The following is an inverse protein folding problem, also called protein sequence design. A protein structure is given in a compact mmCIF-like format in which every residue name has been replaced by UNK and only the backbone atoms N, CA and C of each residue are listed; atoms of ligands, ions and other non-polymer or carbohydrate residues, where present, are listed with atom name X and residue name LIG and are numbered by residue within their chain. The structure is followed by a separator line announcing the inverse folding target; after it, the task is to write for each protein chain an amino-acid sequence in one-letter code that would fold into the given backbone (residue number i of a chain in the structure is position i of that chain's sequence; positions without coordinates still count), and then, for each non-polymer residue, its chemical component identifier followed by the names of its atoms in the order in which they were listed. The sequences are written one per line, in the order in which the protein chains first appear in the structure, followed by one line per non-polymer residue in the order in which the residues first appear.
data_IF_937426862653
#
_entry.id   IF_937426862653
#
_cell.length_a   1.000
_cell.length_b   1.000
_cell.length_c   1.000
_cell.angle_alpha   90.00
_cell.angle_beta   90.00
_cell.angle_gamma   90.00
#
_symmetry.space_group_name_H-M   'P 1'
#
loop_
_entity.id
_entity.type
_entity.pdbx_description
1 polymer ?
#
# COMPACT_ATOMS: atom_id res chain seq x y z
N UNK A 1 10.81 2.57 10.42
CA UNK A 1 12.44 2.52 11.09
C UNK A 1 12.63 3.44 10.35
N UNK A 2 13.56 4.55 11.55
CA UNK A 2 14.33 5.63 11.28
C UNK A 2 15.86 5.28 10.40
N UNK A 3 16.56 5.90 9.97
CA UNK A 3 17.70 5.68 9.13
C UNK A 3 18.90 4.77 10.21
N UNK A 4 18.56 4.54 11.25
CA UNK A 4 19.62 3.49 12.24
C UNK A 4 19.01 2.41 11.95
N UNK A 5 17.80 1.86 11.58
CA UNK A 5 17.14 0.94 10.97
C UNK A 5 16.46 0.36 12.26
N UNK A 6 16.01 1.17 13.66
CA UNK A 6 15.07 1.12 14.47
C UNK A 6 13.63 1.38 14.39
N UNK A 7 13.01 0.96 14.80
CA UNK A 7 11.51 1.32 14.81
C UNK A 7 11.13 2.26 15.54
N UNK A 8 10.51 3.51 15.48
CA UNK A 8 10.17 4.86 16.22
C UNK A 8 8.43 5.43 16.09
N UNK A 9 8.65 5.91 17.03
CA UNK A 9 6.95 6.57 17.45
C UNK A 9 7.75 8.04 17.31
N UNK A 10 5.95 8.44 17.46
CA UNK A 10 6.19 9.96 16.95
C UNK A 10 5.62 10.59 18.98
N UNK A 11 6.03 11.46 19.11
CA UNK A 11 5.61 12.57 20.18
C UNK A 11 4.38 12.76 20.51
N UNK A 12 3.17 12.49 19.15
CA UNK A 12 1.81 12.20 19.31
C UNK A 12 1.01 11.47 20.23
N UNK A 13 2.12 10.04 20.05
CA UNK A 13 1.78 9.07 20.53
C UNK A 13 2.27 8.75 21.90
N UNK A 14 3.46 9.00 22.17
CA UNK A 14 4.38 8.96 23.67
C UNK A 14 5.63 9.87 23.74
N UNK A 15 6.23 10.47 24.54
CA UNK A 15 7.18 11.32 25.14
C UNK A 15 8.00 10.19 24.86
N UNK A 16 8.62 8.80 25.51
CA UNK A 16 10.15 8.21 25.02
C UNK A 16 9.07 6.67 25.24
N UNK A 17 10.23 6.00 24.32
CA UNK A 17 10.17 5.06 24.21
C UNK A 17 9.94 3.78 25.38
N UNK A 18 8.89 2.92 25.57
CA UNK A 18 8.95 2.06 26.80
C UNK A 18 10.49 1.47 27.16
N UNK A 19 10.62 0.95 28.36
CA UNK A 19 12.01 0.50 28.42
C UNK A 19 12.60 -1.24 27.71
N UNK A 20 11.67 -1.97 27.57
CA UNK A 20 11.68 -2.72 26.78
C UNK A 20 12.08 -2.45 25.36
N UNK A 21 11.99 -1.69 24.77
CA UNK A 21 12.51 -0.81 23.17
C UNK A 21 14.29 -0.88 23.12
N UNK A 22 14.16 -0.28 24.44
CA UNK A 22 16.08 -0.13 24.16
C UNK A 22 16.81 -0.86 24.89
N UNK A 23 15.83 -1.80 25.66
CA UNK A 23 16.43 -3.16 25.40
C UNK A 23 16.35 -3.92 24.57
N UNK A 24 15.59 -4.40 23.90
CA UNK A 24 15.58 -4.66 22.47
C UNK A 24 16.56 -4.35 21.69
N UNK A 25 16.76 -3.35 21.61
CA UNK A 25 17.77 -2.48 20.23
C UNK A 25 19.42 -2.39 20.94
N UNK A 26 19.53 -2.98 22.34
CA UNK A 26 20.89 -2.93 23.29
C UNK A 26 21.95 -3.91 22.59
N UNK A 27 21.03 -4.97 22.22
CA UNK A 27 21.56 -5.70 21.31
C UNK A 27 22.39 -6.06 19.84
N UNK A 28 21.79 -5.36 19.02
CA UNK A 28 21.73 -4.02 17.71
C UNK A 28 20.95 -5.72 16.72
N UNK A 29 19.55 -5.23 16.69
CA UNK A 29 18.97 -7.31 16.26
C UNK A 29 18.94 -6.48 15.03
N UNK A 30 18.73 -4.83 14.85
CA UNK A 30 18.89 -4.58 13.34
C UNK A 30 19.69 -5.17 12.35
N UNK A 31 21.00 -5.36 13.24
CA UNK A 31 22.21 -5.31 11.76
C UNK A 31 22.80 -7.08 11.85
N UNK A 32 21.91 -7.78 11.91
CA UNK A 32 21.70 -9.40 11.87
C UNK A 32 21.73 -9.35 10.80
N UNK A 33 21.35 -9.13 9.41
CA UNK A 33 21.86 -9.24 8.89
C UNK A 33 22.35 -8.36 7.40
N UNK A 34 23.31 -7.82 8.34
CA UNK A 34 24.50 -6.74 7.67
C UNK A 34 25.23 -7.59 6.54
N UNK A 35 25.84 -7.35 5.40
CA UNK A 35 26.54 -8.16 4.68
C UNK A 35 25.59 -9.32 4.15
N UNK A 36 24.74 -10.00 4.24
CA UNK A 36 24.05 -11.25 4.21
C UNK A 36 23.10 -11.02 2.84
N UNK A 37 23.36 -12.13 2.26
CA UNK A 37 22.98 -12.47 0.52
C UNK A 37 21.11 -13.18 0.72
N UNK A 38 20.65 -12.44 0.05
CA UNK A 38 19.25 -13.04 -0.39
C UNK A 38 19.63 -13.75 -1.75
N UNK A 39 19.43 -15.27 -1.48
CA UNK A 39 20.10 -16.18 -2.52
C UNK A 39 18.34 -16.32 -2.73
N UNK A 40 17.68 -17.38 -4.17
CA UNK A 40 16.19 -18.12 -4.06
C UNK A 40 16.13 -19.56 -3.04
N UNK A 41 15.13 -19.03 -2.31
CA UNK A 41 14.23 -19.83 -1.74
C UNK A 41 14.62 -21.45 -2.13
N UNK A 42 14.21 -21.69 -3.18
CA UNK A 42 13.97 -22.98 -4.01
C UNK A 42 14.55 -22.78 -5.16
N UNK A 43 15.01 -24.03 -5.52
CA UNK A 43 15.42 -24.05 -7.20
C UNK A 43 14.85 -23.37 -8.21
N UNK A 44 14.92 -22.56 -9.36
CA UNK A 44 14.61 -22.07 -10.42
C UNK A 44 13.11 -22.59 -10.58
N UNK A 45 13.61 -23.55 -11.18
CA UNK A 45 11.96 -24.56 -11.58
C UNK A 45 11.01 -24.70 -10.82
N UNK A 46 11.15 -24.12 -9.47
CA UNK A 46 9.96 -23.95 -8.73
C UNK A 46 8.84 -23.06 -9.37
N UNK A 47 9.52 -21.89 -9.77
CA UNK A 47 8.96 -20.55 -9.83
C UNK A 47 8.41 -20.41 -11.61
N UNK A 48 7.52 -21.58 -11.46
CA UNK A 48 6.79 -21.64 -12.64
C UNK A 48 5.75 -20.50 -13.26
N UNK A 49 4.60 -19.62 -12.01
CA UNK A 49 4.15 -19.08 -11.85
C UNK A 49 4.85 -17.25 -12.41
N UNK A 50 5.97 -17.48 -12.45
CA UNK A 50 6.65 -15.98 -12.16
C UNK A 50 7.68 -15.74 -13.05
N UNK A 51 7.87 -14.27 -13.27
CA UNK A 51 8.74 -13.92 -14.68
C UNK A 51 10.47 -13.90 -14.02
N UNK A 52 11.12 -14.22 -15.05
CA UNK A 52 12.52 -14.68 -14.20
C UNK A 52 12.86 -13.20 -13.69
N UNK A 53 13.91 -12.73 -12.98
CA UNK A 53 14.59 -11.51 -12.71
C UNK A 53 15.40 -10.88 -13.75
N UNK A 54 16.30 -9.69 -13.71
CA UNK A 54 16.96 -9.16 -14.67
C UNK A 54 16.57 -8.28 -15.90
N UNK A 55 15.00 -8.52 -15.87
CA UNK A 55 14.19 -7.86 -17.21
C UNK A 55 14.81 -6.36 -16.87
N UNK A 56 15.08 -5.73 -18.59
CA UNK A 56 15.81 -4.43 -18.82
C UNK A 56 14.52 -3.08 -17.85
N UNK A 57 13.26 -3.17 -17.92
CA UNK A 57 12.89 -2.59 -17.09
C UNK A 57 12.72 -2.35 -15.36
N UNK A 58 13.13 -3.26 -14.68
CA UNK A 58 13.57 -3.90 -13.72
C UNK A 58 14.44 -2.90 -12.89
N UNK A 59 14.28 -2.18 -11.72
CA UNK A 59 15.37 -1.54 -10.90
C UNK A 59 16.11 -2.13 -10.07
N UNK A 60 17.21 -1.60 -10.46
CA UNK A 60 18.11 -2.07 -9.41
C UNK A 60 18.07 -1.83 -7.76
N UNK A 61 17.44 -2.47 -7.24
CA UNK A 61 17.79 -2.91 -5.81
C UNK A 61 18.02 -2.30 -4.67
N UNK A 62 18.17 -1.13 -4.28
CA UNK A 62 19.34 -0.37 -3.88
C UNK A 62 20.70 -0.45 -3.62
N UNK A 63 21.07 -0.84 -5.07
CA UNK A 63 22.47 -1.19 -5.67
C UNK A 63 22.98 -2.12 -5.54
N UNK A 64 21.92 -3.54 -4.89
CA UNK A 64 22.45 -5.02 -5.20
C UNK A 64 21.93 -4.89 -6.15
N UNK A 65 21.89 -4.91 -7.25
CA UNK A 65 21.70 -5.91 -8.63
C UNK A 65 19.81 -5.44 -9.08
N UNK A 66 20.26 -6.35 -10.30
CA UNK A 66 18.45 -6.89 -10.87
C UNK A 66 18.02 -8.56 -10.83
N UNK A 67 18.98 -9.53 -10.28
CA UNK A 67 19.25 -10.39 -10.16
C UNK A 67 19.82 -10.94 -8.41
N UNK A 68 19.23 -12.25 -8.28
CA UNK A 68 19.80 -13.08 -7.52
C UNK A 68 21.33 -13.80 -7.68
N UNK A 69 21.57 -14.00 -6.43
CA UNK A 69 21.40 -13.72 -4.78
C UNK A 69 21.78 -12.01 -5.05
N UNK A 70 20.90 -11.08 -3.71
CA UNK A 70 21.16 -9.94 -3.52
C UNK A 70 22.03 -9.84 -2.49
N UNK A 71 22.91 -8.78 -2.69
CA UNK A 71 23.97 -8.97 -1.39
C UNK A 71 23.65 -7.66 -0.75
N UNK A 72 23.27 -7.60 0.66
CA UNK A 72 23.04 -6.98 1.53
C UNK A 72 24.11 -5.77 1.45
N UNK A 73 24.56 -4.44 1.65
CA UNK A 73 25.37 -3.67 2.39
C UNK A 73 26.05 -4.27 3.76
N UNK A 74 27.11 -4.27 4.49
CA UNK A 74 27.57 -4.34 5.55
C UNK A 74 27.17 -3.46 6.68
N UNK A 75 27.07 -2.43 6.46
CA UNK A 75 26.34 -1.16 7.41
C UNK A 75 26.04 -0.14 6.72
N UNK A 76 25.65 1.41 7.72
CA UNK A 76 25.16 2.30 7.43
C UNK A 76 23.63 2.51 6.97
N UNK A 77 23.24 3.64 6.67
CA UNK A 77 22.19 3.98 6.26
C UNK A 77 21.57 3.00 4.90
N UNK A 78 22.39 2.97 4.05
CA UNK A 78 22.48 2.16 2.74
C UNK A 78 21.73 0.31 3.19
N UNK A 79 22.55 -0.27 4.15
CA UNK A 79 22.25 -1.09 4.94
C UNK A 79 20.72 -1.48 5.16
N UNK A 80 20.50 -0.30 6.02
CA UNK A 80 19.10 -0.23 6.55
C UNK A 80 17.61 -0.53 5.64
N UNK A 81 17.97 1.03 4.62
CA UNK A 81 16.85 0.94 3.13
C UNK A 81 17.30 -0.38 2.67
N UNK A 82 18.35 -0.64 2.30
CA UNK A 82 18.27 -2.38 1.79
C UNK A 82 17.70 -3.48 2.22
N UNK A 83 17.85 -3.75 3.53
CA UNK A 83 17.19 -4.42 4.25
C UNK A 83 15.78 -4.51 4.57
N UNK A 84 14.63 -3.25 4.41
CA UNK A 84 13.86 -3.21 4.42
C UNK A 84 13.02 -3.12 3.24
N UNK A 85 13.86 -3.97 1.78
CA UNK A 85 13.48 -4.38 0.87
C UNK A 85 13.75 -5.49 0.08
N UNK A 86 13.82 -6.27 1.13
CA UNK A 86 14.59 -7.90 1.35
C UNK A 86 13.63 -8.69 2.13
N UNK A 87 13.33 -9.78 2.11
CA UNK A 87 12.75 -10.55 3.53
C UNK A 87 12.75 -10.32 5.38
N UNK A 88 13.85 -9.66 4.87
CA UNK A 88 15.03 -9.74 6.27
C UNK A 88 14.07 -8.34 7.08
N UNK A 89 13.27 -7.57 6.21
CA UNK A 89 12.43 -6.33 6.54
C UNK A 89 11.49 -6.91 7.42
N UNK A 90 10.37 -7.92 7.19
CA UNK A 90 9.37 -8.41 7.98
C UNK A 90 10.15 -9.33 8.67
N UNK A 91 11.14 -10.10 8.39
CA UNK A 91 11.62 -10.96 9.59
C UNK A 91 12.08 -10.11 10.95
N UNK A 92 12.35 -9.06 11.04
CA UNK A 92 13.08 -7.76 11.72
C UNK A 92 11.82 -6.71 12.39
N UNK A 93 10.64 -6.80 11.28
CA UNK A 93 8.80 -6.48 12.07
C UNK A 93 8.80 -7.90 12.95
N UNK A 94 8.61 -8.59 12.50
CA UNK A 94 8.01 -9.83 13.13
C UNK A 94 9.61 -9.94 14.82
N UNK A 95 9.96 -10.04 14.67
CA UNK A 95 11.50 -10.00 15.49
C UNK A 95 10.39 -8.78 16.69
N UNK A 96 10.62 -7.94 15.98
CA UNK A 96 10.24 -6.63 16.64
C UNK A 96 8.67 -6.60 17.87
N UNK A 97 7.74 -7.56 16.41
CA UNK A 97 6.57 -7.91 17.13
C UNK A 97 6.44 -8.40 17.83
N UNK A 98 7.25 -9.53 18.16
CA UNK A 98 7.64 -10.75 19.90
C UNK A 98 8.27 -9.69 20.93
N UNK A 99 9.02 -8.67 20.56
CA UNK A 99 9.56 -7.97 21.58
C UNK A 99 8.51 -7.13 22.27
N UNK A 100 7.53 -6.10 21.92
CA UNK A 100 6.50 -5.93 21.83
C UNK A 100 5.73 -6.57 23.18
N UNK A 101 5.48 -7.60 22.76
CA UNK A 101 3.93 -8.96 22.89
C UNK A 101 4.84 -9.48 24.32
N UNK A 102 6.20 -9.28 24.62
CA UNK A 102 6.89 -10.10 25.82
C UNK A 102 7.00 -8.63 26.45
N UNK A 103 7.70 -7.41 26.47
CA UNK A 103 7.53 -6.21 26.75
C UNK A 103 6.61 -5.35 27.75
N UNK A 104 5.47 -5.56 26.61
CA UNK A 104 4.10 -4.82 27.12
C UNK A 104 2.92 -6.50 27.74
N UNK A 105 3.82 -7.82 27.65
CA UNK A 105 2.87 -8.85 28.84
C UNK A 105 1.42 -8.98 27.76
N UNK A 106 1.59 -8.57 26.44
CA UNK A 106 0.18 -8.64 25.44
C UNK A 106 -0.59 -10.41 25.54
N UNK A 107 -1.51 -10.49 25.76
CA UNK A 107 -2.65 -11.93 25.88
C UNK A 107 -1.89 -12.28 27.33
N UNK A 108 -1.58 -11.85 28.12
CA UNK A 108 -1.81 -11.99 29.55
C UNK A 108 -2.23 -10.62 30.17
N UNK A 109 -2.88 -9.73 30.19
CA UNK A 109 -3.20 -8.79 31.28
C UNK A 109 -3.78 -8.70 31.91
N UNK A 110 -3.65 -8.86 33.02
CA UNK A 110 -4.51 -8.99 34.65
C UNK A 110 -5.60 -8.23 34.61
N UNK A 111 -6.23 -7.68 34.05
CA UNK A 111 -7.38 -7.46 34.17
C UNK A 111 -8.28 -8.64 33.40
N UNK A 112 -7.85 -9.41 32.40
CA UNK A 112 -8.47 -10.12 31.45
C UNK A 112 -8.90 -9.44 29.87
N UNK A 113 -8.47 -8.67 30.08
CA UNK A 113 -9.10 -7.05 28.63
C UNK A 113 -8.08 -8.15 27.64
N UNK A 114 -9.10 -7.70 26.16
CA UNK A 114 -8.06 -8.60 25.45
C UNK A 114 -7.26 -7.52 24.94
N UNK A 115 -6.35 -7.70 24.63
CA UNK A 115 -5.02 -7.25 23.54
C UNK A 115 -4.95 -6.92 21.94
N UNK A 116 -4.59 -6.06 21.75
CA UNK A 116 -4.93 -5.74 19.84
C UNK A 116 -3.64 -5.19 19.34
N UNK A 117 -2.90 -6.02 18.71
CA UNK A 117 -1.49 -5.96 18.02
C UNK A 117 -2.02 -5.85 16.23
N UNK A 118 -1.53 -5.03 15.97
CA UNK A 118 -1.56 -4.32 14.61
C UNK A 118 0.32 -4.81 13.65
N UNK A 119 0.50 -5.25 12.79
CA UNK A 119 1.49 -5.76 12.33
C UNK A 119 1.69 -5.55 10.89
N UNK A 120 2.30 -4.26 9.78
CA UNK A 120 2.53 -4.42 9.09
C UNK A 120 3.70 -4.60 8.17
N UNK A 121 3.56 -5.69 7.49
CA UNK A 121 4.79 -6.60 6.65
C UNK A 121 4.94 -5.19 5.34
N UNK A 122 5.33 -4.68 5.16
CA UNK A 122 5.80 -3.81 4.21
C UNK A 122 6.69 -4.19 3.09
N UNK A 123 7.55 -4.30 3.08
CA UNK A 123 8.73 -5.17 2.01
C UNK A 123 7.97 -5.25 0.84
N UNK A 124 7.03 -6.35 1.16
CA UNK A 124 6.40 -7.04 -0.67
C UNK A 124 6.05 -5.70 -1.43
N UNK A 125 5.57 -4.49 -1.14
CA UNK A 125 5.09 -3.64 -1.92
C UNK A 125 6.63 -2.61 -2.12
N UNK A 126 7.83 -2.62 -1.29
CA UNK A 126 8.62 -2.32 -1.87
C UNK A 126 9.15 -3.18 -3.19
N UNK A 127 9.29 -4.43 -3.16
CA UNK A 127 9.45 -5.24 -4.06
C UNK A 127 8.75 -4.96 -5.20
N UNK A 128 7.60 -5.16 -4.89
CA UNK A 128 6.71 -5.18 -6.60
C UNK A 128 7.09 -3.62 -7.01
N UNK A 129 7.43 -2.58 -6.36
CA UNK A 129 7.60 -0.99 -6.98
C UNK A 129 9.07 -0.91 -7.64
N UNK A 130 9.85 -2.22 -7.46
CA UNK A 130 11.25 -2.30 -8.27
C UNK A 130 11.11 -3.36 -9.29
N UNK A 131 10.51 -4.31 -9.00
CA UNK A 131 10.67 -5.93 -9.94
C UNK A 131 9.30 -5.98 -10.35
N UNK A 132 8.42 -5.33 -10.17
CA UNK A 132 7.01 -5.82 -10.30
C UNK A 132 6.12 -6.79 -9.97
N UNK A 133 4.53 -7.47 -9.67
CA UNK A 133 4.14 -8.53 -9.12
C UNK A 133 4.34 -9.71 -9.84
N UNK A 134 4.11 -9.21 -10.96
CA UNK A 134 4.74 -11.04 -11.83
C UNK A 134 6.30 -11.25 -11.74
N UNK A 135 6.85 -10.74 -11.13
CA UNK A 135 8.42 -11.18 -10.63
C UNK A 135 8.76 -12.40 -10.00
N UNK A 136 10.14 -13.08 -10.27
CA UNK A 136 10.67 -14.37 -9.46
C UNK A 136 11.05 -13.85 -7.88
N UNK A 137 11.29 -12.22 -8.20
CA UNK A 137 11.46 -11.91 -7.02
C UNK A 137 10.42 -12.01 -5.73
N UNK A 138 9.14 -11.37 -6.24
CA UNK A 138 8.28 -11.36 -5.87
C UNK A 138 7.54 -12.53 -5.34
N UNK A 139 7.52 -13.13 -5.60
CA UNK A 139 7.23 -14.80 -5.81
C UNK A 139 7.99 -15.34 -4.32
N UNK A 140 9.57 -15.14 -4.84
CA UNK A 140 10.17 -15.69 -3.54
C UNK A 140 10.13 -15.01 -2.60
N UNK A 141 9.68 -13.97 -2.53
CA UNK A 141 9.23 -13.40 -1.54
C UNK A 141 8.27 -13.33 -0.33
N UNK A 142 7.00 -13.43 -1.24
CA UNK A 142 5.72 -14.11 -0.89
C UNK A 142 5.94 -15.80 0.25
N UNK A 143 6.92 -16.51 -1.08
CA UNK A 143 7.17 -17.55 -0.20
C UNK A 143 8.16 -17.93 1.03
N UNK A 144 8.97 -16.29 1.25
CA UNK A 144 9.33 -16.14 2.31
C UNK A 144 8.35 -15.62 3.52
N UNK A 145 7.64 -14.58 3.29
CA UNK A 145 6.21 -14.47 4.30
C UNK A 145 5.42 -15.33 4.84
N UNK A 146 5.28 -16.00 3.76
CA UNK A 146 4.46 -17.73 4.44
C UNK A 146 5.61 -18.46 5.33
N UNK A 147 6.41 -18.74 5.11
CA UNK A 147 7.57 -19.18 6.36
C UNK A 147 7.84 -17.79 7.70
N UNK A 148 7.73 -17.08 7.65
CA UNK A 148 7.86 -16.04 8.79
C UNK A 148 6.87 -16.13 9.40
N UNK A 149 5.58 -16.04 8.51
CA UNK A 149 4.25 -16.06 9.75
C UNK A 149 3.83 -17.48 10.42
N UNK A 150 4.34 -18.36 9.43
CA UNK A 150 4.34 -19.82 10.20
C UNK A 150 4.96 -19.66 11.46
N UNK A 151 6.22 -19.68 11.26
CA UNK A 151 7.20 -19.29 12.52
C UNK A 151 6.56 -18.23 13.54
N UNK A 152 6.32 -17.45 13.60
CA UNK A 152 5.80 -16.41 14.30
C UNK A 152 4.04 -17.01 14.36
N UNK A 153 3.15 -17.66 14.25
CA UNK A 153 2.17 -18.46 14.66
C UNK A 153 2.41 -19.00 15.60
N UNK A 154 3.76 -20.26 15.30
CA UNK A 154 4.25 -21.50 16.15
C UNK A 154 4.67 -20.46 17.54
N UNK A 155 4.67 -19.27 17.62
CA UNK A 155 5.67 -18.82 18.69
C UNK A 155 4.22 -18.25 19.19
N UNK A 156 3.10 -17.63 18.85
CA UNK A 156 1.91 -17.21 19.40
C UNK A 156 1.31 -18.90 20.29
N UNK A 157 1.31 -19.94 19.61
CA UNK A 157 0.93 -20.93 20.10
C UNK A 157 1.33 -21.51 21.29
N UNK A 158 3.16 -21.12 21.35
CA UNK A 158 3.38 -21.40 22.41
C UNK A 158 3.58 -20.51 23.69
N UNK A 159 3.47 -19.22 23.46
CA UNK A 159 3.09 -18.06 24.02
C UNK A 159 1.92 -18.11 24.82
N UNK A 160 0.70 -17.67 23.93
CA UNK A 160 -0.47 -17.63 24.81
C UNK A 160 -0.99 -18.59 24.81
N UNK A 161 -0.82 -20.05 23.56
CA UNK A 161 -1.86 -21.43 23.61
C UNK A 161 -2.50 -21.07 22.45
N UNK A 162 -2.35 -22.55 21.58
CA UNK A 162 -3.29 -22.73 20.75
C UNK A 162 -4.63 -22.40 20.77
N UNK A 163 -5.57 -21.70 20.01
CA UNK A 163 -6.61 -21.51 20.39
C UNK A 163 -7.06 -20.42 21.17
N UNK A 164 -5.88 -19.43 21.14
CA UNK A 164 -6.07 -18.39 22.29
C UNK A 164 -6.22 -16.60 21.88
N UNK A 165 -6.19 -16.40 20.86
CA UNK A 165 -5.64 -15.55 19.99
C UNK A 165 -6.83 -15.48 18.14
N UNK A 166 -7.23 -14.36 18.09
CA UNK A 166 -7.35 -14.46 16.49
C UNK A 166 -6.89 -13.10 15.83
N UNK A 167 -6.50 -13.97 14.54
CA UNK A 167 -6.04 -13.10 13.32
C UNK A 167 -6.94 -13.02 12.34
N UNK A 168 -6.61 -11.34 11.75
CA UNK A 168 -7.05 -10.95 10.80
C UNK A 168 -6.03 -10.52 9.58
N UNK A 169 -5.99 -11.42 8.73
CA UNK A 169 -5.01 -11.08 7.70
C UNK A 169 -5.50 -10.16 6.21
N UNK A 170 -4.68 -9.35 5.79
CA UNK A 170 -5.46 -9.04 4.65
C UNK A 170 -3.90 -8.03 4.07
N UNK A 171 -4.43 -7.22 2.57
CA UNK A 171 -3.31 -6.27 2.42
C UNK A 171 -4.34 -4.63 2.16
N UNK A 172 -3.49 -3.64 2.01
CA UNK A 172 -4.10 -2.25 2.29
C UNK A 172 -4.42 -2.01 0.63
N UNK A 173 -3.88 -3.01 -0.49
CA UNK A 173 -3.98 -2.90 -1.69
C UNK A 173 -3.23 -4.06 -2.06
N UNK A 174 -3.53 -4.47 -3.57
CA UNK A 174 -3.16 -5.28 -4.58
C UNK A 174 -1.91 -4.23 -5.66
N UNK A 175 -1.78 -5.12 -6.76
CA UNK A 175 -0.79 -4.18 -7.51
C UNK A 175 -0.92 -4.41 -8.83
N UNK A 176 -0.68 -3.45 -9.64
CA UNK A 176 -0.56 -3.63 -11.27
C UNK A 176 0.58 -3.98 -11.80
N UNK A 177 0.56 -4.67 -12.65
CA UNK A 177 1.78 -5.35 -13.40
C UNK A 177 2.63 -4.06 -14.15
N UNK A 178 3.97 -4.43 -14.40
CA UNK A 178 4.93 -3.65 -15.21
C UNK A 178 4.17 -3.41 -16.01
N UNK A 179 4.16 -1.98 -17.10
CA UNK A 179 3.54 -1.77 -18.49
C UNK A 179 4.25 -2.45 -19.36
N UNK A 180 5.23 -2.39 -19.23
CA UNK A 180 6.10 -3.45 -20.38
C UNK A 180 6.28 -5.10 -20.09
N UNK A 181 5.78 -5.58 -18.89
CA UNK A 181 5.25 -6.93 -18.96
C UNK A 181 3.66 -6.98 -19.43
N UNK A 182 3.18 -6.50 -19.45
CA UNK A 182 1.29 -6.13 -19.56
C UNK A 182 1.77 -6.31 -21.13
N UNK A 183 2.76 -5.38 -22.32
CA UNK A 183 2.94 -5.34 -23.16
C UNK A 183 3.42 -6.57 -24.00
N UNK A 184 4.03 -7.18 -22.89
CA UNK A 184 4.81 -8.75 -23.57
C UNK A 184 3.53 -10.01 -23.15
N UNK A 185 2.51 -10.21 -22.74
CA UNK A 185 1.44 -10.51 -22.76
C UNK A 185 0.51 -9.96 -23.62
N UNK A 186 0.31 -9.05 -24.30
CA UNK A 186 -0.71 -8.49 -24.94
C UNK A 186 -2.02 -7.78 -24.37
N UNK A 187 -1.62 -7.63 -22.65
CA UNK A 187 -2.41 -7.01 -22.09
C UNK A 187 -2.37 -5.30 -22.31
N UNK A 188 -3.43 -4.31 -22.33
CA UNK A 188 -3.35 -3.10 -22.14
C UNK A 188 -2.24 -2.47 -21.02
N UNK A 189 -1.63 -1.52 -21.28
CA UNK A 189 -1.37 -0.38 -19.86
C UNK A 189 0.50 0.12 -20.84
N UNK A 190 0.60 1.13 -19.69
CA UNK A 190 1.49 2.02 -20.49
C UNK A 190 2.34 3.13 -19.27
N UNK A 191 3.11 3.35 -19.65
CA UNK A 191 3.93 4.37 -18.98
C UNK A 191 3.30 5.84 -19.63
N UNK A 192 2.55 6.62 -18.79
CA UNK A 192 2.48 7.87 -19.43
C UNK A 192 3.30 9.04 -18.43
N UNK A 193 3.43 10.04 -19.23
CA UNK A 193 4.27 11.14 -19.28
C UNK A 193 3.67 12.59 -18.53
N UNK A 194 3.80 13.14 -17.53
CA UNK A 194 3.23 13.54 -16.56
C UNK A 194 3.48 15.08 -16.92
N UNK A 195 4.62 15.11 -17.31
CA UNK A 195 5.06 16.41 -17.69
C UNK A 195 4.44 16.68 -18.81
N UNK A 196 4.33 15.84 -20.05
CA UNK A 196 3.62 16.30 -20.90
C UNK A 196 1.83 16.46 -21.30
N UNK A 197 1.66 15.83 -20.13
CA UNK A 197 0.16 15.86 -19.77
C UNK A 197 -0.27 17.54 -19.16
N UNK A 198 0.79 17.74 -18.22
CA UNK A 198 0.78 18.85 -17.77
C UNK A 198 0.97 20.05 -18.68
N UNK A 199 1.56 20.21 -18.93
CA UNK A 199 2.46 20.92 -20.70
C UNK A 199 1.04 21.27 -21.41
N UNK A 200 0.33 20.14 -22.02
CA UNK A 200 -0.64 20.37 -23.06
C UNK A 200 -1.84 20.41 -22.03
N UNK A 201 -2.33 20.20 -21.03
CA UNK A 201 -3.29 20.69 -20.18
C UNK A 201 -3.35 22.63 -20.05
N UNK A 202 -2.15 22.55 -19.12
CA UNK A 202 -1.68 24.11 -19.42
C UNK A 202 -2.11 25.11 -20.69
N UNK A 203 -1.70 24.02 -21.89
CA UNK A 203 -1.88 25.12 -23.08
C UNK A 203 -3.00 25.19 -23.33
N UNK A 204 -3.78 24.32 -23.44
CA UNK A 204 -5.53 24.24 -23.63
C UNK A 204 -5.97 25.51 -22.70
N UNK A 205 -5.87 25.23 -21.25
CA UNK A 205 -6.34 26.45 -20.70
C UNK A 205 -5.91 27.42 -20.61
N UNK A 206 -4.35 27.90 -21.02
CA UNK A 206 -4.55 29.10 -21.52
C UNK A 206 -4.72 29.59 -22.56
N UNK A 207 -4.72 28.59 -23.59
CA UNK A 207 -5.78 29.25 -25.03
C UNK A 207 -7.28 29.62 -24.43
N UNK A 208 -7.75 28.98 -23.97
CA UNK A 208 -9.43 29.16 -23.37
C UNK A 208 -9.92 30.19 -22.63
N UNK A 209 -8.99 30.29 -21.60
CA UNK A 209 -9.32 31.79 -20.85
C UNK A 209 -8.32 33.09 -20.86
N UNK A 210 -7.35 33.02 -22.26
CA UNK A 210 -6.44 33.86 -22.54
C UNK A 210 -5.76 34.53 -21.08
N UNK A 211 -5.26 33.11 -20.25
CA UNK A 211 -4.59 33.27 -19.27
C UNK A 211 -2.97 33.04 -19.83
N UNK A 212 -1.85 33.74 -19.44
CA UNK A 212 -0.45 33.39 -19.16
C UNK A 212 -0.18 33.27 -18.17
N UNK A 213 0.23 31.93 -18.03
CA UNK A 213 0.93 31.40 -16.85
C UNK A 213 -0.12 29.55 -16.46
N UNK A 214 0.16 28.49 -15.64
CA UNK A 214 0.12 27.33 -15.80
C UNK A 214 -1.13 27.29 -15.02
N UNK A 215 -2.60 27.53 -15.45
CA UNK A 215 -3.97 27.27 -14.30
C UNK A 215 -3.97 25.41 -13.85
N UNK A 216 -3.33 24.71 -13.90
CA UNK A 216 -2.88 23.62 -13.28
C UNK A 216 -1.83 23.68 -12.82
N UNK A 217 -1.57 23.85 -11.45
CA UNK A 217 -0.03 24.16 -10.61
C UNK A 217 0.63 22.87 -10.80
N UNK A 218 0.18 21.31 -10.18
CA UNK A 218 0.74 20.31 -10.16
C UNK A 218 0.12 19.00 -10.21
N UNK A 219 0.50 18.14 -10.96
CA UNK A 219 -0.05 16.88 -10.94
C UNK A 219 0.53 15.73 -9.53
N UNK A 220 -0.46 15.39 -8.51
CA UNK A 220 -0.29 14.56 -7.77
C UNK A 220 -1.01 13.41 -7.42
N UNK A 221 -0.97 12.63 -8.25
CA UNK A 221 -1.26 11.12 -8.28
C UNK A 221 -2.31 11.36 -6.81
N UNK A 222 -3.40 10.80 -7.53
CA UNK A 222 -4.31 10.85 -8.35
C UNK A 222 -5.43 12.21 -8.53
N UNK A 223 -4.45 12.70 -8.26
CA UNK A 223 -5.19 14.70 -8.24
C UNK A 223 -4.43 15.37 -9.08
N UNK A 224 -5.05 16.31 -9.93
CA UNK A 224 -4.34 17.78 -10.11
C UNK A 224 -4.71 18.84 -9.03
N UNK A 225 -3.88 19.99 -8.78
CA UNK A 225 -3.99 20.68 -7.99
C UNK A 225 -4.43 22.29 -9.06
N UNK A 226 -5.09 22.76 -9.04
CA UNK A 226 -5.16 24.45 -9.68
C UNK A 226 -4.45 25.29 -9.56
N UNK A 227 -4.16 26.45 -10.24
CA UNK A 227 -3.76 27.72 -8.94
C UNK A 227 -4.72 28.46 -8.85
N UNK A 228 -5.33 28.69 -7.75
CA UNK A 228 -6.56 29.46 -7.35
C UNK A 228 -6.52 30.92 -7.20
N UNK A 229 -4.64 31.07 -7.02
CA UNK A 229 -4.22 32.25 -7.46
C UNK A 229 -4.22 33.01 -8.43
N UNK A 230 -4.16 32.42 -9.24
CA UNK A 230 -3.83 32.60 -10.67
C UNK A 230 -5.51 32.71 -11.27
N UNK A 231 -6.41 31.98 -10.55
CA UNK A 231 -7.92 31.77 -11.23
C UNK A 231 -8.62 33.06 -10.42
N UNK A 232 -7.76 33.38 -9.11
CA UNK A 232 -8.44 34.58 -8.33
C UNK A 232 -8.20 36.14 -9.35
N UNK A 233 -6.58 35.71 -9.63
CA UNK A 233 -6.22 37.02 -10.13
C UNK A 233 -6.86 37.56 -11.53
N UNK A 234 -7.29 36.23 -12.64
CA UNK A 234 -7.77 36.65 -13.56
C UNK A 234 -9.28 36.52 -13.46
N UNK A 235 -9.95 36.43 -12.28
CA UNK A 235 -11.71 36.65 -11.84
C UNK A 235 -11.79 35.44 -12.84
N UNK A 236 -11.60 34.20 -13.08
CA UNK A 236 -11.99 33.40 -13.19
C UNK A 236 -13.01 32.47 -12.74
N UNK A 237 -14.33 31.44 -13.09
CA UNK A 237 -15.40 30.90 -12.05
C UNK A 237 -14.28 29.71 -12.03
N UNK A 238 -14.05 28.87 -10.93
CA UNK A 238 -13.40 28.30 -10.47
C UNK A 238 -13.92 26.60 -11.52
N UNK A 239 -15.13 26.39 -11.26
CA UNK A 239 -16.31 25.68 -11.98
C UNK A 239 -16.06 25.44 -13.64
N UNK A 240 -15.69 26.49 -14.34
CA UNK A 240 -15.58 26.68 -15.57
C UNK A 240 -13.90 26.01 -15.82
N UNK A 241 -13.13 26.58 -15.22
CA UNK A 241 -11.35 26.38 -15.04
C UNK A 241 -11.89 24.78 -15.13
N UNK A 242 -12.28 24.23 -14.21
CA UNK A 242 -12.45 22.55 -13.82
C UNK A 242 -13.09 22.13 -14.87
N UNK A 243 -14.25 22.06 -15.29
CA UNK A 243 -15.09 21.68 -16.53
C UNK A 243 -13.87 21.68 -17.80
N UNK A 244 -13.16 22.85 -18.07
CA UNK A 244 -12.55 22.90 -18.93
C UNK A 244 -11.12 21.68 -18.98
N UNK A 245 -10.61 21.79 -18.10
CA UNK A 245 -9.31 20.88 -17.25
C UNK A 245 -10.26 19.09 -17.84
N UNK A 246 -11.13 18.87 -16.81
CA UNK A 246 -12.09 17.58 -17.38
C UNK A 246 -12.38 17.42 -18.60
N UNK A 247 -12.56 18.35 -19.84
CA UNK A 247 -13.06 17.90 -20.63
C UNK A 247 -11.46 18.04 -20.95
N UNK A 248 -10.47 18.43 -21.19
CA UNK A 248 -9.16 18.39 -22.35
C UNK A 248 -8.16 16.79 -21.94
N UNK A 249 -8.70 16.30 -20.25
CA UNK A 249 -9.00 14.98 -20.02
C UNK A 249 -8.88 13.85 -20.11
N UNK A 250 -10.41 13.84 -19.87
CA UNK A 250 -11.02 13.06 -20.53
C UNK A 250 -10.85 13.03 -21.90
N UNK A 251 -10.22 13.65 -23.19
CA UNK A 251 -9.72 13.42 -24.45
C UNK A 251 -8.41 12.75 -24.44
N UNK A 252 -7.96 12.60 -23.76
CA UNK A 252 -6.29 12.67 -22.95
C UNK A 252 -6.03 10.81 -23.04
N UNK A 253 -5.28 10.77 -24.28
CA UNK A 253 -5.34 9.40 -24.64
C UNK A 253 -4.40 8.39 -23.05
N UNK A 254 -4.71 7.95 -22.98
CA UNK A 254 -4.58 6.40 -21.35
C UNK A 254 -5.28 7.51 -20.04
N UNK A 255 -6.61 7.71 -20.20
CA UNK A 255 -7.26 8.44 -18.85
C UNK A 255 -8.64 8.06 -19.10
N UNK A 256 -9.20 7.49 -18.37
CA UNK A 256 -10.51 6.66 -18.20
C UNK A 256 -11.56 7.66 -18.01
N UNK A 257 -11.81 8.32 -16.38
CA UNK A 257 -12.06 9.50 -16.10
C UNK A 257 -11.75 10.11 -14.97
N UNK A 258 -12.63 11.27 -15.28
CA UNK A 258 -11.92 12.63 -14.31
C UNK A 258 -13.23 13.11 -13.79
N UNK A 259 -12.66 13.52 -12.36
CA UNK A 259 -13.99 13.98 -12.05
C UNK A 259 -13.78 15.54 -11.22
N UNK A 260 -14.49 16.42 -11.13
CA UNK A 260 -13.84 17.66 -10.37
C UNK A 260 -14.66 17.83 -9.17
N UNK A 261 -13.59 18.78 -8.62
CA UNK A 261 -13.73 19.25 -7.06
C UNK A 261 -15.60 19.75 -6.92
N UNK A 262 -15.57 20.42 -7.92
CA UNK A 262 -17.66 20.90 -7.83
C UNK A 262 -18.39 19.87 -7.79
N UNK A 263 -17.95 18.62 -8.67
CA UNK A 263 -18.80 17.82 -8.86
C UNK A 263 -18.84 16.71 -7.55
N UNK A 264 -17.44 16.47 -7.42
CA UNK A 264 -17.34 15.57 -5.68
C UNK A 264 -18.00 16.52 -4.66
N UNK A 265 -18.03 17.93 -4.11
CA UNK A 265 -18.18 18.83 -3.01
C UNK A 265 -19.57 18.28 -3.42
N UNK A 266 -20.66 18.52 -4.27
CA UNK A 266 -21.96 18.60 -4.65
C UNK A 266 -22.81 17.47 -4.81
N UNK A 267 -21.66 16.48 -5.09
CA UNK A 267 -22.43 15.05 -5.13
C UNK A 267 -23.06 14.07 -6.40
N UNK A 268 -22.39 15.35 -7.54
CA UNK A 268 -23.22 15.23 -8.55
C UNK A 268 -22.37 14.23 -9.41
N UNK A 269 -21.57 13.07 -9.17
CA UNK A 269 -21.09 12.48 -10.04
C UNK A 269 -22.08 11.44 -10.54
N UNK A 270 -20.90 11.51 -11.80
CA UNK A 270 -21.47 9.88 -12.57
C UNK A 270 -22.01 9.06 -12.49
N UNK A 271 -23.12 8.35 -12.34
CA UNK A 271 -23.02 6.97 -12.12
C UNK A 271 -22.00 5.82 -12.86
N UNK A 272 -21.33 5.87 -12.28
CA UNK A 272 -20.50 4.36 -12.52
C UNK A 272 -19.27 3.91 -11.59
N UNK A 273 -19.13 2.59 -12.42
CA UNK A 273 -18.47 1.76 -11.43
C UNK A 273 -16.97 2.16 -10.50
N UNK A 274 -16.58 3.48 -10.44
CA UNK A 274 -16.00 4.28 -9.81
C UNK A 274 -15.88 5.57 -8.22
N UNK A 275 -17.72 5.69 -8.39
CA UNK A 275 -18.07 6.65 -7.69
C UNK A 275 -18.13 6.66 -6.13
N UNK A 276 -18.41 5.55 -5.56
CA UNK A 276 -18.14 4.91 -4.23
C UNK A 276 -16.74 5.27 -3.52
N UNK A 277 -15.78 4.43 -4.81
CA UNK A 277 -14.15 4.44 -4.49
C UNK A 277 -13.89 5.62 -4.27
N UNK A 278 -14.12 6.82 -5.31
CA UNK A 278 -13.65 8.02 -5.25
C UNK A 278 -14.41 9.21 -4.17
N UNK A 279 -15.61 8.90 -3.76
CA UNK A 279 -15.71 9.53 -2.72
C UNK A 279 -15.54 9.22 -1.60
N UNK A 280 -14.81 8.18 -0.79
CA UNK A 280 -14.23 7.34 -0.11
C UNK A 280 -12.88 7.82 -0.33
N UNK A 281 -12.40 7.65 -0.84
CA UNK A 281 -11.00 8.58 -1.02
C UNK A 281 -10.40 9.89 -1.39
N UNK A 282 -10.89 10.58 -1.79
CA UNK A 282 -11.43 12.24 -2.15
C UNK A 282 -11.83 12.82 -0.57
N UNK A 283 -10.62 13.34 -0.36
CA UNK A 283 -11.13 14.68 1.16
C UNK A 283 -11.12 16.17 0.50
N UNK A 284 -12.24 17.09 1.14
CA UNK A 284 -12.26 18.04 1.04
C UNK A 284 -10.93 18.83 1.02
N UNK A 285 -10.46 19.10 2.17
CA UNK A 285 -9.61 19.84 2.33
C UNK A 285 -8.14 19.39 2.01
N UNK A 286 -7.68 18.01 1.17
CA UNK A 286 -7.02 17.74 1.23
C UNK A 286 -6.04 16.79 -0.15
N UNK A 287 -7.25 16.70 -0.51
CA UNK A 287 -7.18 16.44 -2.05
C UNK A 287 -7.42 17.47 -3.32
N UNK A 288 -6.75 17.30 -4.32
CA UNK A 288 -6.38 18.18 -5.17
C UNK A 288 -7.82 18.48 -6.06
N UNK A 289 -7.62 19.35 -7.03
CA UNK A 289 -9.27 19.84 -7.87
C UNK A 289 -9.97 19.03 -8.69
N UNK A 290 -9.55 18.02 -9.27
CA UNK A 290 -9.56 17.16 -10.64
C UNK A 290 -9.13 15.67 -10.09
N UNK A 291 -9.64 14.65 -9.35
CA UNK A 291 -9.71 13.65 -9.56
C UNK A 291 -9.49 12.73 -10.71
N UNK A 292 -8.35 12.26 -10.71
CA UNK A 292 -8.18 11.15 -11.99
C UNK A 292 -8.14 10.17 -11.84
N UNK A 293 -8.78 9.25 -13.01
CA UNK A 293 -8.63 7.87 -13.06
C UNK A 293 -7.96 7.19 -14.26
N UNK A 294 -6.87 6.46 -14.61
CA UNK A 294 -6.62 6.27 -15.67
C UNK A 294 -6.60 5.08 -16.09
N UNK A 295 -6.72 4.52 -17.60
CA UNK A 295 -6.91 3.40 -18.16
C UNK A 295 -6.37 1.94 -17.11
N UNK A 296 -6.69 0.88 -17.36
CA UNK A 296 -5.84 -0.29 -16.70
C UNK A 296 -4.72 -0.21 -16.59
N UNK A 297 -3.82 -0.68 -16.43
CA UNK A 297 -2.79 -0.69 -16.21
C UNK A 297 -1.80 0.17 -16.59
N UNK A 298 -2.24 1.21 -17.01
CA UNK A 298 -1.80 2.93 -17.30
C UNK A 298 -1.26 3.41 -15.74
N UNK A 299 0.00 3.74 -15.74
CA UNK A 299 1.42 4.09 -14.61
C UNK A 299 1.70 5.79 -15.11
N UNK A 300 2.24 6.90 -14.00
CA UNK A 300 3.20 7.71 -13.92
C UNK A 300 3.87 7.44 -13.34
N UNK A 301 5.34 8.04 -13.10
CA UNK A 301 6.28 7.53 -12.56
C UNK A 301 7.52 6.51 -12.97
N UNK A 302 8.52 6.89 -12.14
CA UNK A 302 9.56 6.12 -12.11
C UNK A 302 9.60 4.39 -11.62
N UNK A 303 8.89 4.68 -10.78
CA UNK A 303 8.33 2.85 -10.27
C UNK A 303 8.33 1.66 -11.59
N UNK A 304 8.79 0.54 -11.05
CA UNK A 304 8.58 -0.54 -12.44
C UNK A 304 6.98 -1.01 -12.65
N UNK A 305 6.50 -1.03 -11.13
CA UNK A 305 4.95 -1.44 -11.05
C UNK A 305 4.76 -0.52 -9.85
N UNK A 306 3.10 -0.26 -9.77
CA UNK A 306 2.16 1.08 -8.93
C UNK A 306 1.10 0.30 -8.45
N UNK A 307 0.62 1.04 -7.66
CA UNK A 307 -1.10 0.81 -7.26
C UNK A 307 -1.92 2.00 -6.78
N UNK A 308 -2.65 1.62 -6.63
CA UNK A 308 -3.54 3.32 -5.55
C UNK A 308 -4.83 3.51 -7.13
N UNK A 309 -5.04 2.77 -7.88
CA UNK A 309 -6.01 2.79 -8.56
C UNK A 309 -7.61 2.07 -8.05
N UNK A 310 -8.52 2.42 -8.53
CA UNK A 310 -9.99 1.98 -8.58
C UNK A 310 -9.78 0.38 -9.24
N UNK A 311 -8.88 -0.14 -10.18
CA UNK A 311 -9.31 -1.13 -10.73
C UNK A 311 -8.72 -2.74 -9.63
N UNK A 312 -9.81 -3.57 -10.23
CA UNK A 312 -9.34 -4.53 -9.49
C UNK A 312 -8.22 -5.49 -9.23
N UNK A 313 -7.00 -5.00 -9.65
CA UNK A 313 -6.19 -5.94 -9.32
C UNK A 313 -5.26 -4.98 -8.11
N UNK A 314 -5.79 -4.06 -7.97
CA UNK A 314 -5.46 -2.85 -6.65
C UNK A 314 -6.59 -3.08 -5.35
N UNK A 315 -7.64 -3.52 -5.98
CA UNK A 315 -8.66 -3.27 -5.00
C UNK A 315 -9.04 -4.70 -4.74
N UNK A 316 -9.03 -5.68 -5.16
CA UNK A 316 -8.53 -7.31 -4.36
C UNK A 316 -7.73 -7.85 -3.68
N UNK A 317 -8.10 -7.68 -2.43
CA UNK A 317 -7.19 -8.10 -2.00
C UNK A 317 -7.67 -9.27 -0.86
N UNK A 318 -6.53 -10.14 -0.26
CA UNK A 318 -6.78 -11.27 0.21
C UNK A 318 -7.62 -10.81 1.63
N UNK A 319 -8.93 -11.10 2.29
CA UNK A 319 -9.39 -11.55 3.73
C UNK A 319 -8.98 -12.79 3.89
N UNK A 320 -8.30 -13.11 5.40
CA UNK A 320 -8.29 -14.38 5.56
C UNK A 320 -8.36 -14.03 7.39
N UNK A 321 -9.42 -15.05 7.94
CA UNK A 321 -9.29 -14.79 9.54
C UNK A 321 -9.06 -15.89 10.26
N UNK A 322 -8.53 -16.40 10.98
CA UNK A 322 -8.13 -17.24 11.90
C UNK A 322 -8.46 -17.34 13.68
N UNK A 323 -8.66 -18.22 14.21
CA UNK A 323 -8.91 -18.39 15.29
C UNK A 323 -9.73 -19.65 15.36
N UNK A 324 -10.12 -21.09 15.79
CA UNK A 324 -10.55 -21.84 15.81
C UNK A 324 -11.84 -21.48 16.93
N UNK A 325 -11.87 -20.97 18.25
CA UNK A 325 -12.63 -20.84 18.73
C UNK A 325 -14.17 -19.86 18.17
N UNK A 326 -14.07 -18.69 17.56
CA UNK A 326 -14.47 -18.09 17.08
C UNK A 326 -14.76 -17.79 15.43
N UNK A 327 -13.81 -18.10 14.98
CA UNK A 327 -14.07 -18.48 13.19
C UNK A 327 -14.18 -20.10 13.02
N UNK A 328 -15.35 -19.58 12.27
CA UNK A 328 -15.46 -20.59 10.86
C UNK A 328 -14.54 -21.35 10.13
N UNK A 329 -14.48 -22.55 10.03
CA UNK A 329 -13.62 -22.89 8.58
C UNK A 329 -14.31 -22.80 7.62
N UNK A 330 -13.72 -22.83 6.11
CA UNK A 330 -13.93 -22.80 4.98
C UNK A 330 -13.93 -21.58 4.20
N UNK A 331 -14.20 -21.64 3.09
CA UNK A 331 -14.22 -20.54 2.26
C UNK A 331 -15.69 -19.89 2.22
N UNK A 332 -15.61 -18.42 1.98
CA UNK A 332 -16.87 -17.52 1.93
C UNK A 332 -16.60 -17.18 0.12
N UNK A 333 -18.37 -16.64 0.09
CA UNK A 333 -18.41 -16.45 -1.60
C UNK A 333 -19.08 -15.02 -1.35
N UNK A 334 -19.82 -14.29 0.00
CA UNK A 334 -20.11 -13.32 -0.02
C UNK A 334 -19.06 -12.61 -0.37
N UNK A 335 -19.48 -11.05 -0.53
CA UNK A 335 -18.55 -10.03 -0.60
C UNK A 335 -18.40 -9.34 0.72
N UNK A 336 -16.51 -9.25 0.86
CA UNK A 336 -16.27 -8.50 2.24
C UNK A 336 -15.66 -7.30 1.87
N UNK A 337 -15.07 -6.33 2.50
CA UNK A 337 -14.43 -5.36 2.57
C UNK A 337 -13.06 -5.22 3.60
N UNK A 338 -12.27 -4.92 2.97
CA UNK A 338 -10.91 -4.35 4.09
C UNK A 338 -11.39 -3.74 5.39
N UNK A 339 -12.69 -2.71 5.48
CA UNK A 339 -13.33 -2.17 6.13
C UNK A 339 -14.36 -2.77 7.49
N UNK A 340 -14.65 -4.19 6.85
CA UNK A 340 -15.51 -5.21 7.74
C UNK A 340 -14.30 -5.51 9.00
N UNK A 341 -13.29 -5.27 8.68
CA UNK A 341 -12.36 -6.04 9.78
C UNK A 341 -12.95 -5.32 10.73
N UNK A 342 -12.87 -3.80 10.83
CA UNK A 342 -12.72 -3.07 12.15
C UNK A 342 -13.93 -3.59 13.34
N UNK A 343 -15.44 -3.74 12.20
CA UNK A 343 -16.92 -3.87 13.04
C UNK A 343 -16.08 -5.56 13.14
N UNK A 344 -15.95 -6.17 12.59
CA UNK A 344 -15.76 -7.79 12.92
C UNK A 344 -15.05 -7.65 14.17
N UNK A 345 -13.87 -7.45 14.30
CA UNK A 345 -12.85 -7.57 15.72
C UNK A 345 -13.69 -6.89 16.84
N UNK A 346 -14.22 -5.83 16.43
CA UNK A 346 -15.21 -4.84 17.41
C UNK A 346 -16.43 -6.00 18.24
N UNK A 347 -16.92 -6.52 17.23
CA UNK A 347 -17.84 -7.46 17.91
C UNK A 347 -16.99 -8.75 18.68
N UNK A 348 -16.10 -9.31 17.66
CA UNK A 348 -15.59 -10.34 18.81
C UNK A 348 -14.67 -10.22 19.77
N UNK A 349 -14.36 -8.58 20.28
CA UNK A 349 -14.10 -7.85 21.79
C UNK A 349 -14.86 -7.62 22.45
N UNK A 350 -16.21 -7.51 21.98
CA UNK A 350 -17.98 -6.94 22.58
C UNK A 350 -17.40 -5.44 22.96
N UNK A 351 -16.82 -4.49 22.11
CA UNK A 351 -16.89 -3.30 22.44
C UNK A 351 -18.08 -2.25 21.16
N UNK A 352 -17.56 -1.23 21.20
CA UNK A 352 -18.13 0.11 20.29
C UNK A 352 -17.53 -0.40 19.45
N UNK A 353 -18.35 -0.28 17.87
CA UNK A 353 -17.51 -0.04 16.85
C UNK A 353 -17.09 1.44 16.65
N UNK A 354 -15.67 1.58 15.76
CA UNK A 354 -15.25 2.85 15.76
C UNK A 354 -16.23 4.08 14.94
N UNK A 355 -16.16 4.89 15.21
CA UNK A 355 -17.49 5.98 15.08
C UNK A 355 -17.55 6.21 13.33
N UNK A 356 -16.34 6.01 12.70
CA UNK A 356 -16.03 6.22 10.89
C UNK A 356 -15.68 4.76 10.38
N UNK A 357 -16.33 3.64 11.06
CA UNK A 357 -16.37 2.45 9.98
C UNK A 357 -18.00 2.46 9.28
N UNK A 358 -17.60 2.30 8.05
CA UNK A 358 -18.59 1.95 7.23
C UNK A 358 -18.78 0.56 7.01
N UNK A 359 -18.07 -0.29 7.31
CA UNK A 359 -17.79 -1.98 7.41
C UNK A 359 -19.45 -2.31 8.12
N UNK A 360 -19.28 -3.71 7.84
CA UNK A 360 -20.20 -4.50 8.63
C UNK A 360 -19.39 -5.90 9.42
N UNK A 361 -20.20 -6.30 10.58
CA UNK A 361 -19.72 -7.38 10.94
C UNK A 361 -19.79 -8.51 10.02
N UNK A 362 -18.44 -9.91 9.25
CA UNK A 362 -18.62 -10.99 8.94
C UNK A 362 -19.61 -12.16 9.73
N UNK A 363 -20.42 -12.15 9.89
CA UNK A 363 -21.27 -12.74 11.10
C UNK A 363 -21.11 -14.09 10.40
N UNK A 364 -21.09 -13.99 8.64
CA UNK A 364 -20.80 -15.60 8.25
C UNK A 364 -19.59 -16.36 8.59
N UNK A 365 -18.39 -15.64 9.08
CA UNK A 365 -17.33 -16.24 9.21
C UNK A 365 -17.78 -16.42 10.57
N UNK A 366 -18.96 -16.09 11.21
CA UNK A 366 -18.51 -15.82 13.43
C UNK A 366 -19.13 -17.57 13.51
N UNK A 367 -18.55 -17.88 14.90
CA UNK A 367 -19.18 -19.51 15.26
C UNK A 367 -20.33 -18.58 15.85
#
# INVERSE_FOLDING_TARGET
MDKSGRFASTTYYMKAHPEWHDKFYASRPQDKWAGQSWPLLHAESAYTRSMAEGQPWQSNLMGMGTKFPFQLPSSGPSYYAAMLRTPYGDEATLDFARAAIEGESLGRNPSGATDLLGISLSTHDYINHSFGPESRVSHDHLLRVDRLLAGFFSYLDQRMGANKYVVALTADHGFMNAPEYSKAISVPGERMNSAALMKELNASLSKRFKVEGNLAAKFSYPTIILDQSLIAKHSLSQTEVELAAQTFLQSYAGIAVVYTRTQLEAGTLPDNAFKLQVLRAWNRDLSGDLYVIFQPGNMMGSNVATHGSPWTYDTNVPLILYGKPWIKSGKRAERALVADIAPTLSWLLEIRFPNGSEGRVLAESLK
#
